data_IF_014841846414
#
_entry.id   IF_014841846414
#
_cell.length_a   1.000
_cell.length_b   1.000
_cell.length_c   1.000
_cell.angle_alpha   90.00
_cell.angle_beta   90.00
_cell.angle_gamma   90.00
#
_symmetry.space_group_name_H-M   'P 1'
#
loop_
_entity.id
_entity.type
_entity.pdbx_description
1 polymer ?
#
# COMPACT_ATOMS: atom_id res chain seq x y z
N UNK A 1 -57.76 -61.52 -17.40
CA UNK A 1 -58.29 -59.89 -16.70
C UNK A 1 -57.06 -59.70 -15.88
N UNK A 2 -57.08 -60.72 -14.69
CA UNK A 2 -55.71 -60.18 -13.49
C UNK A 2 -54.30 -60.08 -13.59
N UNK A 3 -53.90 -60.30 -15.02
CA UNK A 3 -52.51 -59.89 -15.26
C UNK A 3 -52.30 -58.72 -16.15
N UNK A 4 -53.44 -58.19 -16.55
CA UNK A 4 -53.14 -56.70 -17.29
C UNK A 4 -52.89 -55.53 -16.28
N UNK A 5 -53.64 -56.01 -15.26
CA UNK A 5 -53.71 -54.72 -14.25
C UNK A 5 -52.24 -54.82 -13.62
N UNK A 6 -51.78 -56.16 -13.32
CA UNK A 6 -50.25 -55.96 -12.67
C UNK A 6 -49.27 -55.14 -13.92
N UNK A 7 -49.46 -55.98 -14.98
CA UNK A 7 -48.14 -55.09 -16.02
C UNK A 7 -48.64 -53.78 -16.16
N UNK A 8 -50.32 -52.98 -15.72
CA UNK A 8 -50.21 -51.85 -16.24
C UNK A 8 -49.42 -50.90 -15.05
N UNK A 9 -49.60 -51.56 -13.53
CA UNK A 9 -49.13 -51.18 -12.12
C UNK A 9 -47.64 -51.18 -12.45
N UNK A 10 -46.91 -52.32 -12.96
CA UNK A 10 -45.69 -52.32 -12.97
C UNK A 10 -45.14 -50.86 -14.33
N UNK A 11 -45.86 -50.65 -15.39
CA UNK A 11 -45.16 -49.68 -16.08
C UNK A 11 -45.48 -48.54 -15.51
N UNK A 12 -46.79 -48.32 -15.04
CA UNK A 12 -46.69 -46.93 -14.12
C UNK A 12 -45.60 -46.40 -13.31
N UNK A 13 -45.26 -48.08 -12.51
CA UNK A 13 -44.09 -47.54 -11.24
C UNK A 13 -42.56 -47.58 -12.08
N UNK A 14 -42.66 -47.77 -13.32
CA UNK A 14 -40.88 -47.70 -14.17
C UNK A 14 -40.99 -46.23 -14.20
N UNK A 15 -42.41 -45.78 -15.08
CA UNK A 15 -42.75 -44.70 -15.07
C UNK A 15 -42.22 -43.42 -14.00
N UNK A 16 -42.81 -43.61 -12.76
CA UNK A 16 -42.72 -42.80 -11.81
C UNK A 16 -41.48 -42.85 -11.33
N UNK A 17 -40.48 -44.44 -10.97
CA UNK A 17 -39.33 -43.98 -11.01
C UNK A 17 -38.21 -43.75 -11.83
N UNK A 18 -38.85 -43.84 -13.23
CA UNK A 18 -38.06 -43.04 -14.01
C UNK A 18 -38.27 -41.69 -14.08
N UNK A 19 -39.40 -40.65 -13.80
CA UNK A 19 -39.66 -39.53 -13.65
C UNK A 19 -39.13 -38.80 -12.46
N UNK A 20 -38.80 -39.50 -11.37
CA UNK A 20 -37.63 -39.42 -10.18
C UNK A 20 -36.45 -39.51 -10.27
N UNK A 21 -35.39 -40.42 -11.16
CA UNK A 21 -34.42 -40.63 -11.27
C UNK A 21 -34.38 -39.73 -12.34
N UNK A 22 -35.24 -38.79 -13.20
CA UNK A 22 -34.64 -38.38 -14.03
C UNK A 22 -34.70 -36.94 -13.36
N UNK A 23 -36.03 -36.63 -12.35
CA UNK A 23 -35.87 -35.65 -11.17
C UNK A 23 -34.34 -35.62 -10.76
N UNK A 24 -33.99 -35.87 -10.12
CA UNK A 24 -32.91 -36.31 -9.39
C UNK A 24 -31.51 -35.98 -10.37
N UNK A 25 -31.44 -36.26 -11.45
CA UNK A 25 -30.16 -36.14 -12.54
C UNK A 25 -30.38 -34.84 -12.72
N UNK A 26 -31.54 -34.40 -13.20
CA UNK A 26 -31.72 -32.77 -13.54
C UNK A 26 -31.79 -31.58 -12.90
N UNK A 27 -31.42 -32.28 -11.03
CA UNK A 27 -31.17 -31.31 -9.91
C UNK A 27 -32.43 -30.72 -9.77
N UNK A 28 -33.56 -30.76 -9.39
CA UNK A 28 -34.80 -30.76 -9.01
C UNK A 28 -35.10 -30.86 -7.64
N UNK A 29 -34.58 -32.29 -7.35
CA UNK A 29 -34.09 -33.20 -5.90
C UNK A 29 -33.64 -33.03 -4.77
N UNK A 30 -32.64 -31.63 -5.68
CA UNK A 30 -31.31 -31.43 -4.53
C UNK A 30 -31.71 -30.99 -3.58
N UNK A 31 -30.83 -30.96 -2.49
CA UNK A 31 -30.77 -30.54 -0.69
C UNK A 31 -29.81 -29.69 -0.83
N UNK A 32 -28.92 -29.36 -1.67
CA UNK A 32 -27.94 -28.72 -1.62
C UNK A 32 -27.94 -26.66 -1.64
N UNK A 33 -27.43 -25.84 -0.50
CA UNK A 33 -28.11 -24.80 -0.34
C UNK A 33 -27.47 -23.98 -1.16
N UNK A 34 -28.02 -22.61 -1.99
CA UNK A 34 -27.01 -21.63 -2.63
C UNK A 34 -26.38 -21.32 -1.58
N UNK A 35 -24.70 -20.96 -1.81
CA UNK A 35 -23.38 -20.35 -1.22
C UNK A 35 -23.86 -18.38 -1.03
N UNK A 36 -23.40 -17.81 -0.28
CA UNK A 36 -23.10 -16.70 0.07
C UNK A 36 -22.05 -16.37 -0.13
N UNK A 37 -21.05 -15.36 -0.49
CA UNK A 37 -19.74 -14.83 -0.15
C UNK A 37 -19.92 -13.10 -0.39
N UNK A 38 -19.27 -12.43 0.89
CA UNK A 38 -19.27 -11.52 0.27
C UNK A 38 -17.35 -11.02 0.18
N UNK A 39 -17.41 -9.54 -1.19
CA UNK A 39 -15.99 -9.72 -0.74
C UNK A 39 -14.85 -9.21 0.07
N UNK A 40 -15.99 -8.40 1.19
CA UNK A 40 -15.66 -7.64 1.87
C UNK A 40 -16.40 -7.72 3.16
N UNK A 41 -15.98 -7.01 4.36
CA UNK A 41 -16.73 -7.45 5.48
C UNK A 41 -16.96 -6.34 5.96
N UNK A 42 -18.57 -6.45 6.37
CA UNK A 42 -19.22 -5.25 6.09
C UNK A 42 -19.27 -4.75 7.74
N UNK A 43 -19.12 -3.87 8.68
CA UNK A 43 -19.41 -3.56 9.81
C UNK A 43 -20.26 -2.21 10.33
N UNK A 44 -19.75 -1.38 8.98
CA UNK A 44 -20.72 -0.07 8.72
C UNK A 44 -20.74 0.45 7.59
N UNK A 45 -22.23 1.14 7.17
CA UNK A 45 -22.60 1.65 6.00
C UNK A 45 -23.24 3.56 6.32
N UNK A 46 -22.33 4.09 5.41
CA UNK A 46 -22.19 5.41 5.62
C UNK A 46 -23.41 6.07 4.67
N UNK A 47 -22.90 6.72 3.76
CA UNK A 47 -24.15 8.19 2.86
C UNK A 47 -24.85 7.34 1.96
N UNK A 48 -23.64 6.35 1.09
CA UNK A 48 -23.72 5.41 0.44
C UNK A 48 -22.43 4.30 0.12
N UNK A 49 -23.04 3.12 0.18
CA UNK A 49 -21.48 1.55 0.33
C UNK A 49 -22.62 1.04 -0.79
N UNK A 50 -21.33 0.71 -1.65
CA UNK A 50 -21.66 -0.62 -2.64
C UNK A 50 -21.40 -2.01 -2.02
N UNK A 51 -22.29 -2.94 -2.02
CA UNK A 51 -21.98 -4.26 -1.30
C UNK A 51 -21.60 -5.41 -2.39
N UNK A 52 -20.08 -5.98 -2.48
CA UNK A 52 -19.85 -6.77 -3.83
C UNK A 52 -20.15 -7.92 -3.13
N UNK A 53 -20.93 -8.75 -3.93
CA UNK A 53 -20.92 -10.47 -3.06
C UNK A 53 -20.77 -11.10 -4.50
N UNK A 54 -20.62 -12.53 -4.35
CA UNK A 54 -20.48 -13.86 -5.08
C UNK A 54 -21.77 -15.29 -4.58
N UNK A 55 -23.04 -15.25 -5.74
CA UNK A 55 -23.51 -15.94 -5.09
C UNK A 55 -23.28 -17.58 -6.06
N UNK A 56 -23.82 -18.66 -5.63
CA UNK A 56 -23.46 -19.50 -6.56
C UNK A 56 -24.47 -20.77 -5.72
N UNK A 57 -24.20 -22.22 -6.81
CA UNK A 57 -25.54 -22.82 -6.42
C UNK A 57 -25.36 -23.83 -7.72
N UNK A 58 -24.35 -24.86 -7.10
CA UNK A 58 -23.58 -26.45 -8.00
C UNK A 58 -24.38 -26.78 -8.39
N UNK A 59 -25.57 -26.97 -8.20
CA UNK A 59 -26.57 -27.67 -8.93
C UNK A 59 -27.99 -27.41 -9.25
N UNK A 60 -29.26 -27.30 -8.51
CA UNK A 60 -30.25 -27.01 -9.18
C UNK A 60 -30.47 -25.26 -9.52
N UNK A 61 -29.15 -24.35 -9.31
CA UNK A 61 -29.06 -23.17 -10.04
C UNK A 61 -29.88 -21.93 -8.95
N UNK A 62 -29.05 -20.67 -9.10
CA UNK A 62 -29.77 -19.72 -8.31
C UNK A 62 -31.17 -19.41 -9.04
N UNK A 63 -32.21 -19.34 -8.11
CA UNK A 63 -33.49 -18.46 -8.29
C UNK A 63 -33.71 -17.30 -7.87
N UNK A 64 -33.14 -16.67 -7.17
CA UNK A 64 -33.24 -15.61 -6.53
C UNK A 64 -32.31 -14.71 -5.41
N UNK A 65 -32.49 -13.75 -5.30
CA UNK A 65 -31.82 -12.78 -4.21
C UNK A 65 -32.61 -12.03 -3.84
N UNK A 66 -32.37 -11.85 -2.04
CA UNK A 66 -33.01 -10.81 -1.70
C UNK A 66 -32.30 -10.04 -0.55
N UNK A 67 -32.07 -8.70 -0.51
CA UNK A 67 -30.75 -8.28 0.73
C UNK A 67 -32.13 -6.90 1.51
N UNK A 68 -31.33 -6.94 2.64
CA UNK A 68 -32.78 -6.33 3.27
C UNK A 68 -31.82 -5.48 3.90
N UNK A 69 -32.29 -4.09 4.53
CA UNK A 69 -31.87 -3.74 5.95
C UNK A 69 -32.82 -4.33 7.30
N UNK A 70 -33.00 -4.66 8.41
CA UNK A 70 -33.88 -4.44 9.07
C UNK A 70 -33.33 -3.31 10.13
N UNK A 71 -34.00 -2.40 10.66
CA UNK A 71 -33.31 -1.20 11.90
C UNK A 71 -34.59 -0.32 12.06
N UNK A 72 -35.17 -0.38 13.99
CA UNK A 72 -36.09 0.35 13.91
C UNK A 72 -37.59 -0.17 13.86
N UNK A 73 -37.90 -1.74 14.01
CA UNK A 73 -38.96 -2.57 13.48
C UNK A 73 -39.17 -2.62 12.14
N UNK A 74 -38.28 -1.96 11.47
CA UNK A 74 -39.07 -1.64 10.09
C UNK A 74 -37.71 -2.62 9.23
N UNK A 75 -38.06 -3.31 7.77
CA UNK A 75 -37.26 -4.43 7.01
C UNK A 75 -37.41 -3.44 6.03
N UNK A 76 -36.37 -2.77 5.57
CA UNK A 76 -36.02 -2.00 3.83
C UNK A 76 -35.33 -2.90 2.86
N UNK A 77 -36.22 -2.80 1.77
CA UNK A 77 -35.76 -3.57 0.34
C UNK A 77 -34.55 -3.14 0.15
N UNK A 78 -33.11 -3.09 -0.01
CA UNK A 78 -32.10 -2.98 -0.53
C UNK A 78 -32.24 -3.15 -2.13
N UNK A 79 -31.80 -4.50 -2.27
CA UNK A 79 -32.00 -5.31 -4.47
C UNK A 79 -33.16 -6.10 -3.59
N UNK A 80 -33.79 -6.61 -4.98
CA UNK A 80 -34.17 -8.22 -4.96
C UNK A 80 -33.80 -8.15 -6.95
N UNK A 81 -33.30 -9.54 -6.95
CA UNK A 81 -33.19 -10.22 -8.28
C UNK A 81 -33.53 -11.78 -8.28
N UNK A 82 -34.34 -12.10 -9.69
CA UNK A 82 -35.13 -12.90 -10.13
C UNK A 82 -33.50 -13.90 -10.85
N UNK A 83 -33.28 -15.10 -10.89
CA UNK A 83 -32.79 -15.70 -12.05
C UNK A 83 -33.23 -16.36 -12.63
N UNK A 84 -32.92 -16.85 -14.21
CA UNK A 84 -33.44 -18.00 -14.97
C UNK A 84 -32.79 -19.37 -14.75
N UNK A 85 -33.20 -20.10 -14.62
CA UNK A 85 -32.51 -21.87 -14.81
C UNK A 85 -31.37 -21.86 -15.47
N UNK A 86 -30.59 -22.64 -14.31
CA UNK A 86 -29.35 -22.76 -15.43
C UNK A 86 -28.27 -21.62 -14.56
N UNK A 87 -28.31 -20.27 -13.96
CA UNK A 87 -27.79 -19.88 -13.41
C UNK A 87 -26.87 -20.45 -12.05
N UNK A 88 -25.74 -20.77 -11.87
CA UNK A 88 -24.88 -21.71 -11.07
C UNK A 88 -24.20 -20.81 -10.32
N UNK A 89 -24.09 -19.62 -11.14
CA UNK A 89 -22.76 -18.52 -10.21
C UNK A 89 -23.36 -16.83 -10.82
N UNK A 90 -23.05 -15.97 -9.81
CA UNK A 90 -23.59 -14.54 -10.23
C UNK A 90 -22.77 -13.62 -9.47
N UNK A 91 -22.01 -12.91 -9.85
CA UNK A 91 -21.57 -11.61 -9.11
C UNK A 91 -22.74 -10.34 -9.25
N UNK A 92 -22.72 -9.59 -7.90
CA UNK A 92 -23.87 -8.89 -7.68
C UNK A 92 -22.84 -7.54 -6.83
N UNK A 93 -23.27 -6.14 -7.37
CA UNK A 93 -22.84 -5.03 -6.68
C UNK A 93 -24.13 -4.29 -6.31
N UNK A 94 -24.18 -4.18 -5.54
CA UNK A 94 -25.71 -3.78 -4.81
C UNK A 94 -25.14 -2.36 -3.92
N UNK A 95 -25.54 -1.26 -4.65
CA UNK A 95 -25.77 0.06 -3.62
C UNK A 95 -26.80 0.57 -2.40
N UNK A 96 -26.03 0.39 -1.29
CA UNK A 96 -27.22 1.01 -0.32
C UNK A 96 -26.88 2.45 -0.28
N UNK A 97 -27.81 3.16 -0.67
CA UNK A 97 -27.86 4.39 0.04
C UNK A 97 -29.09 4.78 0.66
N UNK A 98 -28.74 5.39 2.38
CA UNK A 98 -29.02 5.52 4.05
C UNK A 98 -30.26 6.70 3.24
N UNK A 99 -30.41 7.36 2.41
CA UNK A 99 -31.40 8.41 2.68
C UNK A 99 -32.58 7.73 1.72
N UNK A 100 -32.24 7.13 0.57
CA UNK A 100 -33.44 6.43 0.14
C UNK A 100 -34.17 5.49 1.11
N UNK A 101 -33.33 5.01 1.93
CA UNK A 101 -34.31 3.89 2.81
C UNK A 101 -34.38 4.45 3.62
N UNK A 102 -34.31 5.70 4.03
CA UNK A 102 -34.74 6.34 5.39
C UNK A 102 -34.26 5.76 7.00
N UNK A 103 -32.87 5.38 6.81
CA UNK A 103 -32.07 4.68 7.32
C UNK A 103 -31.70 5.69 8.80
N UNK A 104 -31.45 5.32 9.96
CA UNK A 104 -30.73 6.23 10.69
C UNK A 104 -29.48 5.77 11.60
N UNK A 105 -28.67 6.87 11.91
CA UNK A 105 -27.39 6.59 12.76
C UNK A 105 -27.95 5.58 13.93
N UNK A 106 -26.81 4.70 13.94
CA UNK A 106 -27.52 3.51 15.00
C UNK A 106 -27.19 1.88 14.79
N UNK A 107 -27.95 0.86 15.77
CA UNK A 107 -27.00 -0.12 14.87
C UNK A 107 -28.57 -0.28 13.83
N UNK A 108 -28.09 -1.74 12.67
CA UNK A 108 -29.01 -2.07 12.26
C UNK A 108 -28.45 -3.40 11.89
N UNK A 109 -29.35 -3.95 10.90
CA UNK A 109 -29.02 -5.98 10.70
C UNK A 109 -29.23 -5.81 9.05
N UNK A 110 -28.21 -6.20 8.90
CA UNK A 110 -28.08 -6.50 6.84
C UNK A 110 -27.98 -7.74 6.97
N UNK A 111 -29.51 -8.35 6.24
CA UNK A 111 -29.68 -9.80 5.81
C UNK A 111 -29.63 -10.16 4.24
N UNK A 112 -28.90 -11.07 3.80
CA UNK A 112 -28.93 -11.42 2.18
C UNK A 112 -29.71 -12.44 2.32
N UNK A 113 -30.59 -12.95 1.74
CA UNK A 113 -31.06 -13.95 1.25
C UNK A 113 -31.06 -14.61 0.17
N UNK A 114 -30.60 -15.87 0.05
CA UNK A 114 -30.36 -16.47 -1.49
C UNK A 114 -31.39 -17.81 -1.74
N UNK A 115 -32.09 -18.34 -2.91
CA UNK A 115 -33.04 -19.23 -3.24
C UNK A 115 -32.44 -19.53 -4.04
N UNK A 116 -33.05 -21.25 -4.34
CA UNK A 116 -32.34 -22.32 -5.80
C UNK A 116 -33.79 -22.27 -6.47
N UNK A 117 -33.64 -23.43 -7.35
CA UNK A 117 -34.72 -23.87 -8.18
C UNK A 117 -35.37 -24.86 -7.75
N UNK A 118 -34.61 -25.71 -6.94
CA UNK A 118 -35.05 -26.80 -6.49
C UNK A 118 -36.75 -27.11 -6.41
N UNK A 119 -37.20 -28.23 -6.16
CA UNK A 119 -38.31 -28.36 -6.04
C UNK A 119 -38.87 -28.47 -3.90
N UNK A 120 -37.48 -28.32 -3.40
CA UNK A 120 -37.34 -28.03 -2.44
C UNK A 120 -37.53 -26.59 -1.66
N UNK A 121 -37.02 -25.61 -3.10
CA UNK A 121 -36.75 -24.45 -2.48
C UNK A 121 -35.71 -23.83 -1.58
N UNK A 122 -35.08 -24.82 -2.07
CA UNK A 122 -34.12 -24.15 -0.77
C UNK A 122 -33.52 -22.95 -0.49
N UNK A 123 -33.49 -21.81 0.99
CA UNK A 123 -32.81 -21.22 1.21
C UNK A 123 -31.45 -20.59 1.99
N UNK A 124 -30.47 -20.01 1.79
CA UNK A 124 -29.47 -19.79 2.59
C UNK A 124 -30.05 -18.13 2.95
N UNK A 125 -29.90 -17.75 4.63
CA UNK A 125 -30.46 -16.63 5.22
C UNK A 125 -28.46 -16.34 5.57
N UNK A 126 -28.27 -15.00 5.20
CA UNK A 126 -26.72 -14.93 5.89
C UNK A 126 -27.79 -13.61 6.55
N UNK A 127 -26.64 -13.10 7.34
CA UNK A 127 -27.22 -12.08 8.48
C UNK A 127 -26.32 -11.70 9.38
N UNK A 128 -25.53 -10.64 9.60
CA UNK A 128 -24.54 -9.76 10.00
C UNK A 128 -25.38 -7.87 10.75
N UNK A 129 -24.65 -7.73 12.14
CA UNK A 129 -25.16 -6.96 12.85
C UNK A 129 -24.01 -5.54 12.06
N UNK A 130 -24.96 -4.25 11.60
CA UNK A 130 -23.94 -3.47 11.39
C UNK A 130 -24.12 -2.15 11.57
N UNK A 131 -23.60 -1.30 11.82
CA UNK A 131 -23.60 0.01 12.19
C UNK A 131 -23.87 1.13 11.07
N UNK A 132 -24.90 1.56 11.27
CA UNK A 132 -25.37 3.22 10.34
C UNK A 132 -24.43 4.20 10.47
N UNK A 133 -23.61 4.83 9.94
CA UNK A 133 -23.38 5.92 10.42
C UNK A 133 -22.78 6.64 9.36
N UNK A 134 -23.63 8.10 9.11
CA UNK A 134 -23.72 9.08 7.96
C UNK A 134 -22.62 10.41 8.18
N UNK A 135 -22.00 10.29 9.30
CA UNK A 135 -21.68 11.70 9.86
C UNK A 135 -19.71 11.33 9.63
N UNK A 136 -19.24 12.02 8.59
CA UNK A 136 -17.84 11.93 8.99
C UNK A 136 -16.92 12.33 10.28
N UNK A 137 -15.67 11.82 10.36
CA UNK A 137 -14.82 11.61 11.19
C UNK A 137 -14.35 12.87 11.37
N UNK A 138 -14.04 13.47 12.44
CA UNK A 138 -13.60 15.37 12.65
C UNK A 138 -11.99 14.85 13.14
N UNK A 139 -11.44 15.74 12.59
CA UNK A 139 -10.01 15.80 12.61
C UNK A 139 -8.82 16.75 13.69
N UNK A 140 -8.51 16.50 14.73
CA UNK A 140 -8.05 17.66 15.48
C UNK A 140 -6.81 17.10 15.31
N UNK A 141 -5.64 18.42 14.64
CA UNK A 141 -4.33 18.47 14.51
C UNK A 141 -4.02 18.56 16.14
N UNK A 142 -3.01 17.81 16.57
CA UNK A 142 -2.65 18.01 18.13
C UNK A 142 -1.30 19.16 17.68
N UNK A 143 -0.48 19.47 16.80
CA UNK A 143 0.92 20.07 16.99
C UNK A 143 0.71 20.63 15.71
N UNK A 144 0.76 21.73 15.18
CA UNK A 144 0.44 22.26 13.56
C UNK A 144 2.14 22.21 13.31
N UNK A 145 2.15 21.67 11.78
CA UNK A 145 3.78 22.55 10.84
C UNK A 145 3.94 23.91 10.91
N UNK A 146 4.57 24.18 11.62
CA UNK A 146 5.24 25.59 11.30
C UNK A 146 6.07 25.75 9.92
N UNK A 147 7.09 24.86 9.70
CA UNK A 147 7.85 24.86 8.23
C UNK A 147 8.46 23.75 8.11
N UNK A 148 8.41 23.49 6.63
CA UNK A 148 8.54 22.29 5.63
C UNK A 148 10.44 22.77 4.59
N UNK A 149 10.52 21.85 4.69
CA UNK A 149 11.62 21.75 3.61
C UNK A 149 11.41 20.89 2.76
N UNK A 150 11.70 21.55 1.46
CA UNK A 150 11.87 21.31 0.11
C UNK A 150 12.59 19.60 0.00
N UNK A 151 12.29 19.06 -0.22
CA UNK A 151 12.62 17.46 -0.15
C UNK A 151 12.97 16.79 0.98
N UNK A 152 11.91 17.98 2.39
CA UNK A 152 12.07 17.34 3.61
C UNK A 152 11.26 15.88 4.04
N UNK A 153 11.56 15.94 5.27
CA UNK A 153 10.22 15.34 6.00
C UNK A 153 9.41 16.03 6.88
N UNK A 154 8.05 15.90 6.83
CA UNK A 154 6.99 16.48 7.56
C UNK A 154 6.42 15.12 8.97
N UNK A 155 6.56 15.64 9.93
CA UNK A 155 6.06 15.00 10.72
C UNK A 155 4.46 15.53 11.66
N UNK A 156 3.43 14.98 11.73
CA UNK A 156 2.28 15.09 12.68
C UNK A 156 1.69 14.45 13.71
N UNK A 157 1.14 15.11 14.52
CA UNK A 157 0.17 14.23 15.59
C UNK A 157 -0.82 14.63 15.39
N UNK A 158 -2.06 14.21 15.25
CA UNK A 158 -3.83 14.16 15.14
C UNK A 158 -4.38 12.93 15.82
N UNK A 159 -5.62 13.58 16.28
CA UNK A 159 -6.74 12.89 16.64
C UNK A 159 -7.99 12.50 15.72
N UNK A 160 -8.63 11.64 15.72
CA UNK A 160 -9.89 11.71 15.16
C UNK A 160 -11.31 11.42 16.09
N UNK A 161 -12.49 11.76 16.27
CA UNK A 161 -13.20 12.02 17.02
C UNK A 161 -13.67 10.10 17.17
N UNK A 162 -13.75 9.68 16.24
CA UNK A 162 -13.97 7.90 16.26
C UNK A 162 -13.10 7.19 15.28
N UNK A 163 -12.97 5.87 15.51
CA UNK A 163 -12.16 5.23 14.58
C UNK A 163 -12.17 5.24 13.50
N UNK A 164 -11.08 5.25 13.04
CA UNK A 164 -10.77 5.56 10.91
C UNK A 164 -10.31 4.37 10.55
N UNK A 165 -10.71 3.41 9.24
CA UNK A 165 -10.29 2.25 9.27
C UNK A 165 -9.08 2.84 8.13
N UNK A 166 -9.01 3.92 7.43
CA UNK A 166 -7.79 4.54 6.73
C UNK A 166 -7.61 6.33 7.37
N UNK A 167 -6.77 6.50 7.39
CA UNK A 167 -5.92 8.02 7.91
C UNK A 167 -4.95 8.07 7.65
N UNK A 168 -4.51 9.34 7.38
CA UNK A 168 -2.95 9.82 6.88
C UNK A 168 -2.85 11.24 6.62
N UNK A 169 -2.03 11.53 5.96
CA UNK A 169 -1.66 12.79 5.09
C UNK A 169 -1.73 12.55 3.52
N UNK A 170 -2.08 13.73 3.14
CA UNK A 170 -2.18 13.87 1.60
C UNK A 170 -1.09 14.56 1.18
N UNK A 171 -0.06 14.79 0.20
CA UNK A 171 0.88 15.43 -0.15
C UNK A 171 0.25 14.89 -1.47
N UNK A 172 0.04 16.36 -2.07
CA UNK A 172 -0.91 16.33 -3.54
C UNK A 172 -1.75 14.69 -3.95
N UNK A 173 -1.14 14.10 -4.05
CA UNK A 173 -1.75 13.07 -4.45
C UNK A 173 -1.25 12.00 -3.98
N UNK A 174 -0.51 11.93 -3.14
CA UNK A 174 0.45 10.82 -2.80
C UNK A 174 -0.31 10.48 -1.13
N UNK A 175 -0.73 9.60 -0.53
CA UNK A 175 -0.60 9.25 0.40
C UNK A 175 0.18 8.46 1.47
N UNK A 176 0.63 9.14 2.65
CA UNK A 176 1.15 8.50 3.94
C UNK A 176 0.61 8.20 4.94
N UNK A 177 1.07 6.79 5.46
CA UNK A 177 -0.04 6.39 5.99
C UNK A 177 0.08 6.82 7.49
N UNK A 178 -1.09 6.72 8.44
CA UNK A 178 -0.98 7.52 9.98
C UNK A 178 -1.07 6.46 11.20
N UNK A 179 -0.08 5.90 11.97
CA UNK A 179 -0.17 5.07 12.50
C UNK A 179 -0.89 5.18 14.01
N UNK A 180 -1.68 4.41 14.55
CA UNK A 180 -2.48 5.19 16.20
C UNK A 180 -1.37 4.68 16.73
N UNK A 181 -0.95 5.62 17.59
CA UNK A 181 -0.21 4.79 18.62
C UNK A 181 -0.63 5.52 20.32
N UNK A 182 -0.17 5.12 21.20
CA UNK A 182 -0.17 5.77 22.61
C UNK A 182 0.28 6.28 22.92
N UNK A 183 0.28 8.13 22.72
CA UNK A 183 0.95 8.83 23.60
C UNK A 183 0.24 9.44 24.77
N UNK A 184 1.18 9.36 25.64
CA UNK A 184 0.23 9.92 27.27
C UNK A 184 -0.67 9.60 27.58
N UNK A 185 -0.83 8.05 27.49
CA UNK A 185 -1.83 7.24 27.65
C UNK A 185 -2.87 7.39 26.75
N UNK A 186 -3.14 7.99 25.76
CA UNK A 186 -3.83 8.22 25.00
C UNK A 186 -3.79 8.00 23.51
N UNK A 187 -4.73 7.60 22.71
CA UNK A 187 -4.31 7.04 21.36
C UNK A 187 -4.30 8.37 20.45
N UNK A 188 -3.27 7.99 19.27
CA UNK A 188 -3.31 9.24 18.90
C UNK A 188 -2.26 8.98 17.59
N UNK A 189 -2.80 9.34 16.33
CA UNK A 189 -2.06 9.13 14.96
C UNK A 189 -1.16 9.93 14.67
N UNK A 190 0.08 9.18 14.29
CA UNK A 190 0.89 9.68 13.77
C UNK A 190 1.42 9.44 12.61
N UNK A 191 1.75 10.69 12.01
CA UNK A 191 2.11 10.24 10.40
C UNK A 191 3.83 10.80 9.99
N UNK A 192 4.42 10.69 9.43
CA UNK A 192 5.77 11.15 8.80
C UNK A 192 5.04 11.12 7.29
N UNK A 193 5.43 12.32 6.69
CA UNK A 193 5.22 12.17 5.19
C UNK A 193 6.25 12.93 4.50
N UNK A 194 6.71 12.77 2.99
CA UNK A 194 7.52 13.41 2.38
C UNK A 194 7.22 14.68 1.64
N UNK A 195 8.02 15.75 1.80
CA UNK A 195 8.11 16.67 0.66
C UNK A 195 8.27 16.33 -0.05
N UNK A 196 8.34 17.12 -1.51
CA UNK A 196 8.74 16.60 -2.88
C UNK A 196 9.85 17.64 -3.13
N UNK A 197 10.76 17.44 -3.13
CA UNK A 197 12.03 18.13 -4.01
C UNK A 197 11.57 19.44 -5.17
N UNK A 198 10.65 19.19 -5.56
CA UNK A 198 9.97 20.30 -6.30
C UNK A 198 8.34 21.00 -5.61
N UNK A 199 8.45 20.95 -4.45
CA UNK A 199 7.04 21.15 -3.79
C UNK A 199 7.66 23.16 -3.56
N UNK A 200 5.98 23.92 -3.97
CA UNK A 200 6.39 24.98 -3.75
C UNK A 200 5.38 25.45 -2.77
N UNK A 201 5.49 26.27 -2.25
CA UNK A 201 5.13 26.78 -1.25
C UNK A 201 3.72 27.78 -1.59
N UNK A 202 2.68 27.40 -0.92
CA UNK A 202 1.39 27.87 -1.24
C UNK A 202 0.68 26.89 -2.69
N UNK A 203 1.28 26.45 -3.10
CA UNK A 203 0.52 25.69 -4.50
C UNK A 203 0.46 23.98 -3.81
N UNK A 204 1.57 23.36 -3.52
CA UNK A 204 1.46 22.17 -2.73
C UNK A 204 0.73 21.80 -1.74
N UNK A 205 -0.62 20.90 -1.91
CA UNK A 205 -1.23 20.87 -1.35
C UNK A 205 -1.10 19.84 0.00
N UNK A 206 -1.10 19.80 1.45
CA UNK A 206 -0.95 19.15 2.37
C UNK A 206 -2.08 18.52 3.31
N UNK A 207 -2.54 17.76 3.29
CA UNK A 207 -3.99 17.58 4.39
C UNK A 207 -3.73 16.41 5.00
N UNK A 208 -4.01 16.24 6.23
CA UNK A 208 -4.67 15.16 6.92
C UNK A 208 -6.13 14.53 6.28
N UNK A 209 -6.52 13.58 6.54
CA UNK A 209 -7.47 12.66 5.89
C UNK A 209 -7.81 11.33 6.82
N UNK A 210 -9.11 11.01 7.08
CA UNK A 210 -9.31 10.04 7.50
C UNK A 210 -10.73 9.45 7.11
N UNK A 211 -11.10 8.32 7.00
CA UNK A 211 -12.03 7.64 6.31
C UNK A 211 -12.17 6.70 7.78
N UNK A 212 -13.41 6.68 8.27
CA UNK A 212 -14.59 5.66 9.11
C UNK A 212 -14.41 4.49 7.90
N UNK A 213 -14.93 3.42 8.87
CA UNK A 213 -15.71 2.09 8.54
C UNK A 213 -17.03 2.34 7.89
N UNK A 214 -17.95 3.17 7.88
CA UNK A 214 -18.29 3.23 7.41
C UNK A 214 -18.54 3.86 5.77
N UNK A 215 -17.38 4.45 5.55
CA UNK A 215 -16.89 4.80 4.37
C UNK A 215 -16.94 6.53 4.22
N UNK A 216 -17.51 6.95 5.49
CA UNK A 216 -17.80 8.42 5.38
C UNK A 216 -16.13 8.93 5.59
N UNK A 217 -15.44 10.49 4.52
CA UNK A 217 -14.11 11.10 4.55
C UNK A 217 -14.10 12.27 5.14
N UNK A 218 -13.15 12.42 5.63
CA UNK A 218 -12.89 13.95 6.52
C UNK A 218 -11.46 14.43 5.89
N UNK A 219 -11.36 15.74 5.85
CA UNK A 219 -9.99 16.30 5.22
C UNK A 219 -9.84 17.61 5.99
N UNK A 220 -8.23 17.80 6.50
CA UNK A 220 -8.22 19.30 6.69
C UNK A 220 -7.00 19.27 6.12
N UNK A 221 -6.68 20.72 5.81
CA UNK A 221 -5.39 21.12 5.27
C UNK A 221 -4.49 21.06 6.57
N UNK A 222 -2.91 20.81 6.44
CA UNK A 222 -2.13 21.14 6.99
C UNK A 222 -1.80 22.48 6.87
N UNK A 223 -2.08 23.58 7.53
CA UNK A 223 -1.01 25.20 7.04
C UNK A 223 0.39 24.80 7.53
N UNK A 224 1.17 24.95 6.20
CA UNK A 224 2.34 25.13 6.80
C UNK A 224 2.91 26.21 5.96
N UNK A 225 4.46 26.06 5.96
CA UNK A 225 5.13 27.24 5.08
C UNK A 225 6.44 26.37 4.31
N UNK A 226 6.49 25.90 3.41
CA UNK A 226 7.89 25.23 2.34
C UNK A 226 8.37 25.97 2.05
N UNK A 227 9.89 25.98 2.93
CA UNK A 227 10.86 26.46 2.90
C UNK A 227 11.73 26.23 1.51
N UNK A 228 11.83 26.78 0.19
CA UNK A 228 12.96 26.50 -1.01
C UNK A 228 14.03 26.03 -0.53
N UNK A 229 14.52 25.33 -1.34
CA UNK A 229 16.19 24.54 -1.32
C UNK A 229 16.46 24.86 -2.02
N UNK A 230 17.96 25.43 -2.54
CA UNK A 230 18.30 25.41 -3.71
C UNK A 230 19.78 23.88 -3.80
N UNK A 231 19.05 23.37 -4.73
CA UNK A 231 20.16 22.20 -5.14
C UNK A 231 20.88 22.57 -6.20
N UNK A 232 21.92 22.00 -5.55
CA UNK A 232 23.34 21.63 -6.70
C UNK A 232 22.79 21.11 -8.60
N UNK A 233 23.41 21.76 -9.08
CA UNK A 233 23.38 21.37 -10.10
C UNK A 233 25.00 20.99 -11.09
N UNK A 234 24.63 19.60 -11.79
CA UNK A 234 26.18 19.48 -12.28
C UNK A 234 25.86 18.92 -13.35
N UNK A 235 26.73 18.94 -14.15
CA UNK A 235 27.18 18.41 -15.84
C UNK A 235 28.13 16.85 -15.63
N UNK A 236 27.61 16.15 -15.93
CA UNK A 236 28.62 14.96 -15.84
C UNK A 236 28.34 14.20 -17.83
N UNK A 237 29.82 14.41 -18.22
CA UNK A 237 29.83 13.50 -18.82
C UNK A 237 29.88 11.95 -19.25
N UNK A 238 29.16 11.44 -20.28
CA UNK A 238 29.45 9.93 -20.34
C UNK A 238 30.48 9.78 -20.54
N UNK A 239 31.47 9.27 -20.32
CA UNK A 239 33.02 8.86 -20.80
C UNK A 239 32.60 7.58 -21.42
N UNK A 240 33.46 7.46 -22.93
CA UNK A 240 33.18 5.44 -22.84
C UNK A 240 33.70 4.68 -21.97
N UNK A 241 34.95 4.83 -20.97
CA UNK A 241 35.80 4.34 -20.12
C UNK A 241 34.73 3.91 -18.78
N UNK A 242 33.18 5.34 -18.85
CA UNK A 242 32.65 4.62 -17.91
C UNK A 242 31.39 3.91 -18.22
N UNK A 243 31.06 4.22 -19.61
CA UNK A 243 30.06 3.44 -20.18
C UNK A 243 30.44 1.77 -20.10
N UNK A 244 31.62 1.96 -20.41
CA UNK A 244 32.00 0.36 -20.96
C UNK A 244 32.23 -0.29 -19.51
N UNK A 245 32.41 0.03 -18.77
CA UNK A 245 32.22 -0.32 -16.97
C UNK A 245 30.90 -0.56 -16.53
N UNK A 246 30.13 -0.40 -16.66
CA UNK A 246 28.67 -0.20 -16.07
C UNK A 246 28.28 -0.73 -16.90
N UNK A 247 27.83 -0.74 -18.46
CA UNK A 247 27.34 -1.78 -19.32
C UNK A 247 27.45 -3.50 -19.40
N UNK A 248 28.28 -3.88 -18.46
CA UNK A 248 28.12 -5.26 -18.60
C UNK A 248 26.87 -5.90 -17.44
N UNK A 249 27.58 -5.14 -16.52
CA UNK A 249 26.74 -5.73 -15.30
C UNK A 249 24.66 -5.74 -15.63
N UNK A 250 24.51 -4.35 -15.86
CA UNK A 250 23.26 -4.51 -16.65
C UNK A 250 22.49 -5.43 -17.55
N UNK A 251 23.49 -5.75 -18.54
CA UNK A 251 23.35 -6.53 -19.32
C UNK A 251 23.44 -7.82 -19.16
N UNK A 252 23.88 -7.97 -18.26
CA UNK A 252 23.41 -9.53 -17.62
C UNK A 252 22.38 -9.57 -16.44
N UNK A 253 21.76 -8.67 -15.69
CA UNK A 253 21.04 -8.49 -15.27
C UNK A 253 19.29 -8.45 -16.07
N UNK A 254 19.67 -7.38 -17.32
CA UNK A 254 18.16 -7.77 -17.93
C UNK A 254 18.31 -8.14 -19.34
N UNK A 255 17.73 -9.25 -19.59
CA UNK A 255 18.09 -9.64 -20.44
C UNK A 255 17.84 -8.55 -22.02
N UNK A 256 16.73 -7.84 -22.01
CA UNK A 256 16.42 -6.41 -22.70
C UNK A 256 17.52 -5.67 -23.36
N UNK A 257 18.48 -5.78 -22.61
CA UNK A 257 19.48 -4.47 -22.80
C UNK A 257 20.44 -5.59 -23.24
N UNK A 258 20.66 -6.84 -23.77
CA UNK A 258 21.77 -8.21 -24.76
C UNK A 258 21.68 -7.03 -25.93
N UNK A 259 22.83 -6.89 -26.56
CA UNK A 259 23.53 -6.42 -27.79
C UNK A 259 23.07 -4.95 -28.20
N UNK A 260 22.33 -4.20 -27.16
CA UNK A 260 22.41 -2.92 -27.19
C UNK A 260 23.87 -1.54 -26.83
N UNK A 261 23.77 -0.63 -27.46
CA UNK A 261 24.79 0.20 -27.49
C UNK A 261 25.06 0.63 -26.09
N UNK A 262 26.19 1.39 -25.63
CA UNK A 262 26.57 1.75 -24.30
C UNK A 262 25.19 2.95 -23.96
N UNK A 263 24.90 3.42 -24.71
CA UNK A 263 24.52 4.63 -24.47
C UNK A 263 22.81 4.10 -24.55
N UNK A 264 22.56 3.11 -25.06
CA UNK A 264 21.39 2.91 -25.04
C UNK A 264 20.83 2.17 -23.88
N UNK A 265 21.92 2.05 -23.08
CA UNK A 265 22.19 0.65 -21.83
C UNK A 265 21.61 1.65 -21.24
N UNK A 266 22.67 2.88 -21.07
CA UNK A 266 22.48 3.93 -19.87
C UNK A 266 20.81 4.88 -20.30
N UNK A 267 20.86 5.04 -20.79
CA UNK A 267 19.10 5.47 -21.61
C UNK A 267 18.18 4.56 -20.63
N UNK A 268 17.90 3.21 -20.97
CA UNK A 268 17.12 2.72 -20.04
C UNK A 268 17.10 2.53 -18.37
N UNK A 269 18.50 2.52 -18.34
CA UNK A 269 18.90 2.27 -16.91
C UNK A 269 18.70 3.84 -16.28
N UNK A 270 18.99 5.23 -17.01
CA UNK A 270 18.48 6.30 -16.11
C UNK A 270 17.10 6.68 -16.40
N UNK A 271 16.14 6.23 -16.89
CA UNK A 271 14.84 6.44 -17.45
C UNK A 271 14.07 5.20 -16.76
N UNK A 272 13.63 3.62 -17.42
CA UNK A 272 12.72 2.57 -16.84
C UNK A 272 13.13 1.86 -15.70
N UNK A 273 14.70 1.63 -15.40
CA UNK A 273 14.87 0.95 -14.40
C UNK A 273 14.97 1.63 -12.62
N UNK A 274 15.34 3.18 -13.07
CA UNK A 274 15.12 4.18 -11.83
C UNK A 274 13.33 3.84 -11.54
N UNK A 275 12.72 4.10 -12.40
CA UNK A 275 11.06 4.13 -12.33
C UNK A 275 10.73 2.61 -11.53
N UNK A 276 11.51 1.53 -12.18
CA UNK A 276 10.96 0.55 -11.36
C UNK A 276 11.70 0.29 -9.85
N UNK A 277 13.10 0.58 -9.74
CA UNK A 277 13.09 0.39 -8.24
C UNK A 277 12.36 1.16 -7.58
N UNK A 278 11.97 2.36 -7.58
CA UNK A 278 11.06 3.39 -7.07
C UNK A 278 10.23 2.33 -6.39
N UNK A 279 9.38 1.92 -7.30
CA UNK A 279 8.33 0.77 -7.49
C UNK A 279 8.57 0.08 -6.52
N UNK A 280 9.67 -0.35 -6.49
CA UNK A 280 10.47 -1.85 -5.59
C UNK A 280 10.52 -1.33 -4.34
N UNK A 281 10.88 -0.24 -4.30
CA UNK A 281 11.47 0.68 -2.58
C UNK A 281 10.15 0.96 -2.31
N UNK A 282 9.16 1.30 -3.04
CA UNK A 282 7.90 2.07 -2.57
C UNK A 282 7.03 0.76 -1.88
N UNK A 283 7.40 -0.63 -2.54
CA UNK A 283 5.99 -2.07 -2.18
C UNK A 283 6.60 -2.47 -1.02
N UNK A 284 8.12 -2.31 -1.05
CA UNK A 284 9.25 -2.88 0.29
C UNK A 284 8.64 -2.26 0.98
N UNK A 285 8.57 -0.73 1.20
CA UNK A 285 8.31 0.33 2.20
C UNK A 285 6.83 0.47 2.92
N UNK A 286 5.83 -0.48 2.06
CA UNK A 286 3.97 -0.04 2.19
C UNK A 286 4.14 -1.10 3.45
N UNK A 287 4.87 -1.92 4.09
CA UNK A 287 4.81 -2.64 5.18
C UNK A 287 5.82 -2.05 6.07
N UNK A 288 5.24 -1.49 7.20
CA UNK A 288 6.02 -1.07 8.51
C UNK A 288 5.87 -1.89 9.72
N UNK A 289 6.23 -1.56 10.75
CA UNK A 289 6.14 -1.86 12.37
C UNK A 289 5.49 -0.67 12.34
N UNK A 290 4.26 -0.58 13.55
CA UNK A 290 3.04 0.20 13.75
C UNK A 290 3.72 0.86 15.08
N UNK A 291 4.96 0.82 15.42
CA UNK A 291 5.50 1.30 16.64
C UNK A 291 7.08 2.35 16.33
N UNK A 292 7.45 2.83 16.76
CA UNK A 292 8.77 3.27 16.47
C UNK A 292 10.14 2.66 17.03
N UNK A 293 10.33 2.61 15.97
CA UNK A 293 11.61 1.15 16.76
C UNK A 293 13.31 1.78 16.71
N UNK A 294 13.38 3.36 16.07
CA UNK A 294 14.35 3.99 16.16
C UNK A 294 15.15 4.89 17.54
N UNK A 295 15.93 5.51 17.73
CA UNK A 295 16.20 6.51 18.88
C UNK A 295 17.54 7.69 18.90
N UNK A 296 17.20 8.50 19.11
CA UNK A 296 18.28 9.86 18.94
C UNK A 296 18.59 9.24 17.19
N UNK A 297 19.79 10.84 16.97
CA UNK A 297 20.15 10.46 15.79
C UNK A 297 20.54 9.67 14.92
N UNK A 298 20.02 9.72 13.63
CA UNK A 298 20.69 8.51 12.95
C UNK A 298 22.58 9.01 12.88
N UNK A 299 22.93 7.57 12.45
CA UNK A 299 24.11 7.30 12.77
C UNK A 299 24.70 7.67 11.34
N UNK A 300 25.61 8.04 10.90
CA UNK A 300 26.16 8.87 9.26
C UNK A 300 27.61 7.92 9.77
N UNK A 301 28.07 7.53 8.21
CA UNK A 301 28.96 6.38 7.99
C UNK A 301 30.41 7.22 8.47
N UNK A 302 31.20 6.86 9.14
CA UNK A 302 32.12 7.15 9.74
C UNK A 302 33.45 7.26 9.00
N UNK A 303 34.24 8.41 9.18
CA UNK A 303 35.23 8.59 8.22
C UNK A 303 34.99 8.92 6.50
N UNK A 304 34.08 9.20 6.35
CA UNK A 304 33.58 9.61 4.87
C UNK A 304 33.08 11.07 4.30
N UNK A 305 33.64 11.26 3.32
CA UNK A 305 33.37 12.76 2.64
C UNK A 305 32.28 12.72 1.60
N UNK A 306 31.20 13.55 2.09
CA UNK A 306 30.22 13.54 1.12
C UNK A 306 30.68 13.96 -0.52
N UNK A 307 30.43 13.68 -1.46
CA UNK A 307 30.68 13.40 -2.52
C UNK A 307 29.45 13.87 -3.20
N UNK A 308 28.45 13.57 -3.53
CA UNK A 308 26.89 14.22 -3.45
C UNK A 308 25.70 14.09 -2.53
N UNK A 309 25.13 15.04 -2.86
CA UNK A 309 23.98 15.84 -2.00
C UNK A 309 22.62 15.35 -2.52
N UNK A 310 21.54 15.02 -1.38
CA UNK A 310 20.17 15.26 -1.86
C UNK A 310 19.75 15.66 -2.51
N UNK A 311 19.03 16.00 -3.51
CA UNK A 311 18.38 16.98 -4.76
C UNK A 311 19.23 17.58 -5.28
N UNK A 312 20.55 16.84 -5.88
CA UNK A 312 21.77 17.06 -6.65
C UNK A 312 20.99 16.74 -8.31
N UNK A 313 20.99 17.53 -8.81
CA UNK A 313 20.86 17.76 -10.03
C UNK A 313 22.02 17.25 -11.39
N UNK A 314 21.75 16.65 -12.00
CA UNK A 314 22.58 16.06 -13.10
C UNK A 314 22.47 16.07 -14.10
N UNK A 315 23.01 16.82 -15.38
CA UNK A 315 22.77 16.73 -16.72
C UNK A 315 23.82 15.67 -17.35
N UNK A 316 23.09 14.62 -17.93
CA UNK A 316 24.24 13.97 -18.63
C UNK A 316 24.78 14.21 -19.86
N UNK A 317 25.71 14.11 -20.72
CA UNK A 317 26.13 14.66 -21.59
C UNK A 317 26.74 13.40 -22.50
N UNK A 318 26.39 13.32 -23.66
CA UNK A 318 27.03 12.36 -24.58
C UNK A 318 27.75 13.43 -25.53
N UNK A 319 29.56 13.45 -25.95
CA UNK A 319 29.46 14.00 -27.21
C UNK A 319 29.48 16.14 -26.38
N UNK A 320 29.48 16.17 -25.53
CA UNK A 320 28.86 17.44 -25.09
C UNK A 320 27.89 18.25 -25.27
N UNK A 321 26.78 16.96 -25.62
CA UNK A 321 25.05 17.54 -25.95
C UNK A 321 24.78 16.83 -24.31
N UNK A 322 23.72 17.55 -24.29
CA UNK A 322 22.71 16.77 -23.48
C UNK A 322 21.97 15.81 -23.59
N UNK A 323 22.02 14.84 -22.83
CA UNK A 323 21.46 13.20 -23.37
C UNK A 323 20.01 12.88 -22.12
N UNK A 324 20.66 13.32 -20.80
CA UNK A 324 19.32 13.16 -19.92
C UNK A 324 19.35 13.97 -18.82
N UNK A 325 18.60 13.62 -17.48
CA UNK A 325 18.96 14.09 -16.31
C UNK A 325 18.26 13.51 -15.53
N UNK A 326 18.91 12.86 -14.06
CA UNK A 326 18.32 12.60 -12.95
C UNK A 326 18.66 13.62 -11.76
N UNK A 327 17.70 13.19 -10.45
CA UNK A 327 18.18 13.99 -9.15
C UNK A 327 18.43 12.51 -8.37
N UNK A 328 19.57 12.98 -7.64
CA UNK A 328 20.27 12.55 -6.41
C UNK A 328 19.45 12.67 -5.48
N UNK A 329 18.75 11.18 -5.26
CA UNK A 329 17.74 10.68 -4.61
C UNK A 329 18.55 10.31 -2.74
N UNK A 330 19.39 10.54 -2.73
CA UNK A 330 20.41 10.05 -1.54
C UNK A 330 21.65 11.29 -1.01
N UNK A 331 22.53 10.96 -0.11
CA UNK A 331 24.05 11.21 0.14
C UNK A 331 25.29 9.85 -0.61
N UNK A 332 25.75 10.57 -1.20
CA UNK A 332 26.93 9.17 -1.87
C UNK A 332 27.88 9.84 -0.63
N UNK A 333 28.96 8.77 0.27
CA UNK A 333 29.93 8.89 0.88
C UNK A 333 30.71 8.06 1.10
N UNK A 334 32.19 8.52 0.07
CA UNK A 334 33.42 7.82 -0.02
C UNK A 334 34.37 7.99 1.29
N UNK A 335 34.93 6.76 1.56
CA UNK A 335 35.86 6.51 2.75
C UNK A 335 36.89 5.76 1.93
N UNK A 336 37.53 5.20 2.63
CA UNK A 336 38.32 3.75 2.18
C UNK A 336 37.89 3.00 1.28
N UNK A 337 38.24 2.10 0.72
CA UNK A 337 37.74 1.08 0.09
C UNK A 337 37.41 0.27 0.42
N UNK A 338 36.22 -0.83 0.83
CA UNK A 338 35.10 -1.60 1.30
C UNK A 338 35.54 -1.29 2.70
N UNK A 339 34.74 0.27 2.79
CA UNK A 339 34.54 0.39 4.71
C UNK A 339 33.28 -0.30 5.33
N UNK A 340 33.58 -0.18 6.20
CA UNK A 340 32.36 -0.85 6.98
C UNK A 340 31.06 -0.26 6.68
N UNK A 341 29.60 -0.73 6.58
CA UNK A 341 28.75 0.08 6.53
C UNK A 341 27.98 -0.67 7.66
N UNK A 342 27.60 0.33 8.47
CA UNK A 342 26.77 0.20 9.72
C UNK A 342 25.39 0.37 9.70
N UNK A 343 24.45 0.10 10.31
CA UNK A 343 22.86 0.31 10.13
C UNK A 343 23.07 1.86 10.98
N UNK A 344 22.26 2.78 10.32
CA UNK A 344 22.04 4.08 10.89
C UNK A 344 20.98 4.32 12.60
N UNK A 345 20.37 3.49 12.15
CA UNK A 345 19.82 3.59 13.42
C UNK A 345 18.71 2.00 13.82
N UNK A 346 18.15 1.39 14.68
CA UNK A 346 18.04 0.24 15.13
C UNK A 346 16.17 0.18 14.07
N UNK A 347 16.38 -0.95 13.47
CA UNK A 347 15.37 -1.62 12.83
C UNK A 347 15.03 -2.95 12.27
N UNK A 348 14.06 -3.10 11.64
CA UNK A 348 14.09 -4.69 10.65
C UNK A 348 14.84 -4.60 9.38
N UNK A 349 15.32 -5.30 9.23
CA UNK A 349 15.88 -5.51 7.66
C UNK A 349 15.04 -5.47 6.72
N UNK A 350 14.21 -4.58 5.92
CA UNK A 350 13.00 -5.60 4.84
C UNK A 350 13.67 -5.78 3.55
N UNK A 351 14.28 -5.41 3.10
CA UNK A 351 15.46 -5.65 1.63
C UNK A 351 16.73 -5.77 1.89
N UNK A 352 17.15 -7.02 1.08
CA UNK A 352 19.27 -7.32 1.34
C UNK A 352 19.26 -7.93 0.02
N UNK A 353 19.69 -7.68 -1.28
CA UNK A 353 19.92 -7.76 -2.55
C UNK A 353 20.16 -7.22 -3.54
N UNK A 354 20.11 -7.65 -4.72
CA UNK A 354 20.00 -6.54 -5.75
C UNK A 354 19.20 -5.74 -5.99
N UNK A 355 19.36 -4.60 -6.45
CA UNK A 355 17.98 -3.65 -6.70
C UNK A 355 18.92 -2.34 -7.90
N UNK A 356 18.64 -3.09 -9.11
CA UNK A 356 19.00 -2.30 -10.34
C UNK A 356 19.75 -1.17 -10.19
N UNK A 357 19.69 0.33 -10.06
CA UNK A 357 21.00 1.08 -9.76
C UNK A 357 21.77 0.94 -8.36
N UNK A 358 20.71 0.75 -7.61
CA UNK A 358 21.72 0.88 -6.70
C UNK A 358 22.63 -0.76 -6.05
N UNK A 359 22.26 -1.60 -6.89
CA UNK A 359 23.56 -2.63 -7.22
C UNK A 359 23.10 -3.49 -5.51
N UNK A 360 24.16 -4.42 -5.05
CA UNK A 360 23.64 -4.63 -3.43
C UNK A 360 22.88 -3.62 -2.45
N UNK A 361 22.11 -3.75 -2.22
CA UNK A 361 21.13 -2.64 -1.22
C UNK A 361 20.93 -3.53 -0.57
N UNK A 362 20.59 -2.71 1.16
CA UNK A 362 19.97 -3.29 2.19
C UNK A 362 18.62 -2.03 2.50
N UNK A 363 17.44 -2.48 2.99
CA UNK A 363 16.43 -1.16 3.52
C UNK A 363 15.96 -1.52 4.74
N UNK A 364 15.82 -0.79 5.45
CA UNK A 364 16.23 -0.96 7.22
C UNK A 364 14.74 -0.29 7.32
N UNK A 365 13.85 -0.55 7.90
CA UNK A 365 12.46 -0.74 8.69
C UNK A 365 12.65 -0.02 9.90
N UNK A 366 12.37 1.40 10.14
CA UNK A 366 12.19 2.28 11.35
C UNK A 366 11.07 2.36 12.52
N UNK A 367 10.06 1.73 11.27
CA UNK A 367 9.03 2.11 11.86
C UNK A 367 7.84 3.34 12.00
N UNK A 368 7.09 3.07 11.55
CA UNK A 368 5.84 4.35 11.35
C UNK A 368 6.13 4.19 9.58
N UNK A 369 6.39 3.47 9.55
CA UNK A 369 6.75 4.29 7.81
C UNK A 369 8.51 5.13 7.28
N UNK A 370 8.92 5.09 8.25
CA UNK A 370 10.19 5.41 7.91
C UNK A 370 11.09 4.25 7.82
N UNK A 371 12.04 4.78 6.78
CA UNK A 371 13.39 3.92 6.52
C UNK A 371 14.58 3.85 5.86
N UNK A 372 15.27 3.76 5.94
CA UNK A 372 17.08 3.65 5.62
C UNK A 372 17.41 3.04 4.05
N UNK A 373 17.73 3.07 3.47
CA UNK A 373 18.49 2.33 2.08
C UNK A 373 20.23 2.74 2.25
N UNK A 374 21.15 1.59 2.01
CA UNK A 374 22.14 1.50 2.21
C UNK A 374 22.40 1.16 0.24
N UNK A 375 23.53 1.66 -0.37
CA UNK A 375 23.22 1.21 -1.43
C UNK A 375 24.50 1.20 -2.11
N UNK A 376 24.66 0.32 -3.55
CA UNK A 376 26.69 0.24 -3.98
C UNK A 376 27.61 -0.79 -3.29
N UNK A 377 26.70 -1.66 -2.21
CA UNK A 377 27.57 -2.40 -1.08
C UNK A 377 28.48 -3.59 -2.16
N UNK A 378 29.12 -3.79 -1.56
CA UNK A 378 30.35 -5.10 -2.23
C UNK A 378 29.83 -6.30 -1.35
N UNK A 379 29.92 -6.13 -0.42
CA UNK A 379 28.90 -7.48 0.29
C UNK A 379 28.04 -6.97 1.41
N UNK A 380 26.89 -8.03 1.49
CA UNK A 380 26.07 -8.07 2.27
C UNK A 380 26.33 -8.94 3.26
N UNK A 381 25.99 -8.27 4.71
CA UNK A 381 26.48 -9.33 5.59
C UNK A 381 25.30 -9.19 6.83
N UNK A 382 23.81 -8.61 6.49
CA UNK A 382 22.69 -9.23 6.91
C UNK A 382 22.00 -9.68 6.16
N UNK A 383 20.72 -10.00 6.89
CA UNK A 383 19.39 -10.30 6.05
C UNK A 383 17.81 -10.15 6.32
N UNK A 384 16.88 -9.88 5.68
CA UNK A 384 15.37 -10.37 5.61
C UNK A 384 15.07 -10.66 6.76
N UNK A 385 14.64 -9.81 7.61
CA UNK A 385 13.75 -10.09 8.95
C UNK A 385 14.49 -10.13 10.40
N UNK A 386 16.00 -9.62 9.51
CA UNK A 386 17.05 -9.38 11.13
C UNK A 386 16.77 -8.04 11.83
N UNK A 387 16.37 -7.87 12.96
CA UNK A 387 16.87 -6.99 13.63
C UNK A 387 18.24 -6.37 14.10
N UNK A 388 18.50 -5.43 13.66
CA UNK A 388 19.71 -4.62 14.13
C UNK A 388 19.47 -3.57 14.64
N UNK A 389 20.53 -3.75 15.63
CA UNK A 389 20.93 -1.73 15.95
C UNK A 389 21.69 -0.58 15.38
N UNK A 390 21.75 0.16 16.14
CA UNK A 390 22.34 1.20 15.59
C UNK A 390 23.74 1.20 15.93
N UNK A 391 24.32 1.62 14.90
CA UNK A 391 26.23 0.95 14.44
C UNK A 391 26.18 -0.11 14.48
N UNK A 392 25.27 -1.20 14.29
CA UNK A 392 25.73 -2.78 13.78
C UNK A 392 25.81 -2.77 12.33
N UNK A 393 27.02 -3.36 12.25
CA UNK A 393 27.77 -3.37 10.73
C UNK A 393 26.51 -4.35 9.84
N UNK A 394 26.57 -4.29 8.90
CA UNK A 394 25.24 -4.76 7.84
C UNK A 394 26.17 -4.87 6.52
N UNK A 395 26.89 -4.83 6.34
CA UNK A 395 28.10 -5.08 5.15
C UNK A 395 29.38 -4.11 4.70
N UNK A 396 29.58 -4.06 3.66
CA UNK A 396 30.79 -3.34 3.18
C UNK A 396 30.45 -2.56 2.18
N UNK A 397 30.81 -1.29 1.81
CA UNK A 397 30.81 -0.47 0.53
C UNK A 397 31.30 -1.34 -0.52
N UNK A 398 31.01 -0.14 -1.57
CA UNK A 398 31.62 -0.99 -2.57
C UNK A 398 31.59 -0.04 -4.45
N UNK A 399 31.10 -0.90 -5.15
CA UNK A 399 31.06 -0.68 -6.82
C UNK A 399 29.77 -1.18 -7.31
N UNK A 400 28.97 -2.14 -6.68
CA UNK A 400 27.60 -2.48 -7.53
C UNK A 400 26.80 -1.82 -7.81
N UNK A 401 26.33 -2.04 -9.18
CA UNK A 401 24.90 -0.44 -9.61
C UNK A 401 25.76 0.12 -10.50
N UNK A 402 25.14 1.42 -10.36
CA UNK A 402 25.52 2.43 -11.06
C UNK A 402 26.39 3.60 -10.17
N UNK A 403 27.47 2.40 -9.86
CA UNK A 403 28.50 3.70 -8.84
C UNK A 403 29.65 3.88 -9.86
N UNK A 404 30.38 5.09 -9.87
CA UNK A 404 31.75 5.74 -10.32
C UNK A 404 32.78 5.35 -9.50
N UNK A 405 33.13 5.65 -8.11
CA UNK A 405 33.82 4.81 -7.65
C UNK A 405 33.32 3.89 -6.27
N UNK A 406 34.40 3.82 -5.15
CA UNK A 406 33.68 3.16 -4.06
C UNK A 406 33.10 4.19 -3.15
N UNK A 407 31.78 3.60 -2.37
CA UNK A 407 31.02 4.87 -1.98
C UNK A 407 29.76 4.14 -1.55
N UNK A 408 29.34 4.21 -0.31
CA UNK A 408 27.78 4.07 0.11
C UNK A 408 27.12 5.31 -0.82
N UNK A 409 25.75 4.60 -1.25
CA UNK A 409 24.63 5.67 -1.28
C UNK A 409 23.83 5.74 0.10
N UNK A 410 23.32 6.37 0.40
CA UNK A 410 22.43 6.41 1.33
C UNK A 410 21.03 7.16 2.04
N UNK A 411 20.10 6.97 1.73
CA UNK A 411 18.74 7.36 1.75
C UNK A 411 18.21 7.30 2.62
N UNK A 412 17.45 8.40 3.47
CA UNK A 412 16.20 7.86 4.22
C UNK A 412 14.90 8.01 3.35
N UNK A 413 13.66 7.33 4.16
CA UNK A 413 12.50 6.88 3.31
C UNK A 413 10.97 7.56 3.82
N UNK A 414 10.23 8.10 3.40
CA UNK A 414 9.03 8.21 4.15
C UNK A 414 7.50 7.58 3.23
N UNK A 415 7.46 6.70 3.76
CA UNK A 415 6.63 5.48 2.68
C UNK A 415 6.84 5.30 1.85
N UNK A 416 8.05 4.91 1.51
CA UNK A 416 8.61 4.58 0.25
C UNK A 416 8.90 6.01 -1.03
N UNK A 417 8.79 7.06 -0.04
CA UNK A 417 9.56 8.39 -0.46
C UNK A 417 10.81 8.88 -0.37
N UNK A 418 11.51 9.55 -1.07
CA UNK A 418 13.18 9.80 -0.70
C UNK A 418 12.54 11.25 -0.14
N UNK A 419 13.46 11.43 1.10
CA UNK A 419 13.30 12.63 1.65
C UNK A 419 15.54 13.01 2.16
N UNK A 420 15.87 14.04 2.60
CA UNK A 420 16.80 14.38 2.90
C UNK A 420 17.50 13.96 3.82
N UNK A 421 18.85 12.98 3.92
CA UNK A 421 18.99 12.46 4.98
C UNK A 421 19.72 13.46 6.30
N UNK A 422 19.92 14.43 5.70
CA UNK A 422 20.74 15.41 6.71
C UNK A 422 19.81 15.86 7.80
N UNK A 423 18.56 15.97 7.99
CA UNK A 423 17.16 15.98 8.72
C UNK A 423 17.76 15.17 9.88
N UNK A 424 17.81 13.69 9.52
CA UNK A 424 17.65 12.84 10.17
C UNK A 424 19.24 11.97 11.29
N UNK A 425 19.98 13.28 10.26
CA UNK A 425 21.52 12.93 11.22
C UNK A 425 21.64 14.44 12.13
N UNK A 426 20.66 15.24 12.44
CA UNK A 426 20.57 16.86 13.07
C UNK A 426 19.97 16.47 14.21
N UNK A 427 20.27 15.96 15.64
CA UNK A 427 19.31 15.58 16.76
C UNK A 427 18.55 16.98 17.34
N UNK A 428 18.77 17.98 16.95
CA UNK A 428 17.97 19.49 17.28
C UNK A 428 16.53 19.19 16.01
N UNK A 429 16.86 19.10 14.96
CA UNK A 429 16.06 18.74 13.86
C UNK A 429 15.02 17.65 14.67
N UNK A 430 15.43 16.61 14.94
CA UNK A 430 14.54 15.37 15.36
C UNK A 430 13.96 15.79 16.75
N UNK A 431 14.48 16.35 17.80
CA UNK A 431 13.85 16.64 18.80
C UNK A 431 12.84 17.74 18.49
N UNK A 432 13.23 18.87 17.27
CA UNK A 432 11.95 20.20 17.16
C UNK A 432 10.96 19.49 16.32
N UNK A 433 11.20 18.78 15.48
CA UNK A 433 10.18 18.43 14.69
C UNK A 433 9.19 17.19 14.77
N UNK A 434 9.82 16.35 15.80
CA UNK A 434 9.42 14.63 15.72
C UNK A 434 9.09 14.55 17.75
N UNK A 435 10.49 14.48 18.34
CA UNK A 435 10.15 14.01 19.36
C UNK A 435 9.31 14.58 20.68
N UNK A 436 9.77 16.60 20.03
CA UNK A 436 8.43 17.51 20.75
C UNK A 436 6.95 17.10 20.53
N UNK A 437 6.79 16.48 19.36
CA UNK A 437 5.34 16.43 19.24
C UNK A 437 4.77 14.90 19.52
N UNK A 438 5.78 14.22 19.69
CA UNK A 438 5.49 12.63 20.51
C UNK A 438 5.09 12.74 22.18
N UNK A 439 5.24 13.52 22.58
CA UNK A 439 5.41 14.03 24.43
C UNK A 439 3.46 14.56 24.41
N UNK A 440 2.59 14.62 23.31
CA UNK A 440 1.73 15.67 23.79
C UNK A 440 0.65 14.72 24.31
#
# INVERSE_FOLDING_TARGET
MKRIGAYVAIVVFVLMAGAVVWLYFAGYLDRGKPGITLKEEISAIGRKKDIDLTLSDATSGLARVKIEIFQDRQTRLVAAESFPRGVRQKDLRVSVDTEALKLKNGPASLTITAGDHSLFANETVWSQQITIDTLPPQIAILNPVNYLNQGGTGFIAYRTSKPSALTGVYVDRRFFAGHTIALAGRPTTVAYFAVPPDAVNGKTRIAVFARDAAGNEAQTTLPCTIKPKKFRSDKVDLSNSFLQKIVPDFQSSTPQLSGKTPVEVFGYVNSTLRDENTRTIQAVCARTAPARLWDGAFHRMRNAKPMALFGDQRTYLVDGKPFGNSVHLGIDLASVAHAPIEAANAGVVIFAGPLGIYGNAVIIDHGLGLSSLYGHLSVIETAVGKNVKREEKIGLSGLTGLAGGDHLHFSMLVGGEFVNPQEWWDPHWIEDNVMKKMQI
#
